data_IF_164573177715
#
_entry.id   IF_164573177715
#
_cell.length_a   1.000
_cell.length_b   1.000
_cell.length_c   1.000
_cell.angle_alpha   90.00
_cell.angle_beta   90.00
_cell.angle_gamma   90.00
#
_symmetry.space_group_name_H-M   'P 1'
#
loop_
_entity.id
_entity.type
_entity.pdbx_description
1 polymer ?
#
# COMPACT_ATOMS: atom_id res chain seq x y z
N UNK A 1 -10.34 18.46 7.69
CA UNK A 1 -9.51 17.40 7.47
C UNK A 1 -9.46 18.08 6.31
N UNK A 2 -8.08 18.40 5.28
CA UNK A 2 -7.65 18.94 3.47
C UNK A 2 -7.34 18.02 2.82
N UNK A 3 -7.07 16.71 3.20
CA UNK A 3 -6.75 15.90 2.40
C UNK A 3 -7.70 14.45 2.34
N UNK A 4 -8.12 14.11 1.48
CA UNK A 4 -9.00 13.26 1.02
C UNK A 4 -8.25 12.03 1.37
N UNK A 5 -8.32 10.93 1.86
CA UNK A 5 -7.93 9.46 2.11
C UNK A 5 -7.11 8.65 1.05
N UNK A 6 -7.99 8.89 -0.24
CA UNK A 6 -7.49 8.70 -1.42
C UNK A 6 -6.41 9.54 -1.74
N UNK A 7 -6.26 10.33 -2.06
CA UNK A 7 -4.67 11.43 -2.07
C UNK A 7 -3.90 11.07 -1.32
N UNK A 8 -4.09 10.87 -0.36
CA UNK A 8 -2.62 10.81 0.49
C UNK A 8 -2.28 9.40 0.52
N UNK A 9 -3.08 8.03 0.22
CA UNK A 9 -2.85 6.92 -0.73
C UNK A 9 -1.79 6.71 -1.68
N UNK A 10 -2.38 7.93 -2.81
CA UNK A 10 -1.46 7.99 -4.27
C UNK A 10 -0.10 8.67 -3.72
N UNK A 11 -0.69 9.74 -3.02
CA UNK A 11 0.68 10.50 -3.05
C UNK A 11 1.95 9.95 -2.48
N UNK A 12 1.37 8.79 -0.87
CA UNK A 12 2.71 8.04 0.00
C UNK A 12 3.15 7.22 -1.25
N UNK A 13 2.24 6.83 -1.87
CA UNK A 13 2.65 5.68 -3.40
C UNK A 13 3.76 6.27 -4.14
N UNK A 14 3.06 7.21 -4.86
CA UNK A 14 4.01 8.01 -5.78
C UNK A 14 5.31 8.45 -5.02
N UNK A 15 5.55 9.13 -3.71
CA UNK A 15 6.56 9.86 -3.23
C UNK A 15 7.47 8.31 -2.35
N UNK A 16 7.39 6.97 -2.96
CA UNK A 16 7.96 5.43 -3.10
C UNK A 16 9.00 5.69 -4.48
N UNK A 17 8.15 6.11 -5.25
CA UNK A 17 9.21 5.72 -7.05
C UNK A 17 10.44 6.79 -7.26
N UNK A 18 10.41 7.97 -6.68
CA UNK A 18 11.53 8.79 -7.00
C UNK A 18 12.78 8.09 -5.40
N UNK A 19 12.35 7.14 -4.73
CA UNK A 19 13.61 6.60 -3.43
C UNK A 19 13.83 5.96 -3.91
N UNK A 20 13.37 4.79 -4.92
CA UNK A 20 13.74 3.15 -5.07
C UNK A 20 15.44 3.62 -6.02
N UNK A 21 15.60 3.97 -6.13
CA UNK A 21 16.89 3.79 -7.09
C UNK A 21 18.31 4.21 -6.32
N UNK A 22 17.93 5.24 -4.38
CA UNK A 22 18.21 4.84 -3.67
C UNK A 22 18.12 3.75 -2.80
N UNK A 23 17.16 3.12 -2.50
CA UNK A 23 16.97 1.98 -1.88
C UNK A 23 17.67 0.90 -2.58
N UNK A 24 17.26 0.59 -3.92
CA UNK A 24 17.78 -0.47 -4.38
C UNK A 24 19.04 -0.41 -5.34
N UNK A 25 19.65 0.63 -4.98
CA UNK A 25 21.50 0.88 -6.08
C UNK A 25 22.56 1.36 -4.86
N UNK A 26 21.98 1.38 -3.89
CA UNK A 26 22.52 2.36 -2.89
C UNK A 26 24.28 1.48 -3.03
N UNK A 27 24.85 2.19 -3.19
CA UNK A 27 26.32 1.26 -3.17
C UNK A 27 27.52 1.64 -1.97
N UNK A 28 26.66 2.19 -0.63
CA UNK A 28 27.17 2.20 0.57
C UNK A 28 26.20 2.55 1.95
N UNK A 29 26.18 1.74 2.79
CA UNK A 29 25.61 1.57 3.89
C UNK A 29 25.14 2.59 4.32
N UNK A 30 25.89 4.07 4.17
CA UNK A 30 24.86 4.95 4.41
C UNK A 30 24.00 5.64 3.54
N UNK A 31 24.16 5.43 2.10
CA UNK A 31 23.06 5.39 1.19
C UNK A 31 21.97 4.36 0.96
N UNK A 32 21.98 2.88 1.76
CA UNK A 32 21.26 2.25 1.79
C UNK A 32 20.50 2.55 3.19
N UNK A 33 21.24 2.79 4.21
CA UNK A 33 20.14 3.17 5.74
C UNK A 33 19.33 4.58 5.25
N UNK A 34 20.09 5.36 4.55
CA UNK A 34 18.99 6.85 4.24
C UNK A 34 17.69 6.06 3.24
N UNK A 35 18.22 4.92 2.10
CA UNK A 35 17.24 5.16 1.28
C UNK A 35 16.05 4.00 1.37
N UNK A 36 16.57 2.91 2.49
CA UNK A 36 15.37 2.14 3.01
C UNK A 36 14.83 3.10 4.32
N UNK A 37 15.17 4.19 5.02
CA UNK A 37 14.24 5.04 5.66
C UNK A 37 13.84 5.81 4.66
N UNK A 38 13.54 6.36 4.14
CA UNK A 38 12.67 7.04 3.10
C UNK A 38 12.02 6.42 2.85
N UNK A 39 12.33 4.95 2.38
CA UNK A 39 11.53 4.11 1.58
C UNK A 39 9.94 3.66 2.62
N UNK A 40 10.67 3.23 4.08
CA UNK A 40 9.93 3.35 5.05
C UNK A 40 8.72 4.24 5.79
N UNK A 41 9.18 5.55 5.10
CA UNK A 41 8.44 6.76 5.48
C UNK A 41 7.61 6.40 4.21
N UNK A 42 7.61 6.34 3.04
CA UNK A 42 6.78 6.66 2.25
C UNK A 42 5.66 5.30 2.00
N UNK A 43 6.41 4.03 2.42
CA UNK A 43 5.03 2.80 2.82
C UNK A 43 4.32 3.15 4.05
N UNK A 44 4.99 3.45 5.18
CA UNK A 44 4.19 3.86 6.14
C UNK A 44 3.01 4.69 6.11
N UNK A 45 3.59 5.86 5.26
CA UNK A 45 2.07 6.88 5.15
C UNK A 45 1.39 6.39 4.26
N UNK A 46 1.76 5.16 3.31
CA UNK A 46 0.09 4.38 2.60
C UNK A 46 -0.47 3.72 3.82
N UNK A 47 0.55 2.84 4.28
CA UNK A 47 -0.14 1.95 5.35
C UNK A 47 -0.97 2.51 6.40
N UNK A 48 -0.67 3.55 6.85
CA UNK A 48 -1.43 4.27 7.97
C UNK A 48 -2.94 4.57 7.39
N UNK A 49 -2.86 4.91 6.38
CA UNK A 49 -4.41 5.76 6.03
C UNK A 49 -5.01 4.60 4.93
N UNK A 50 -4.55 3.14 4.67
CA UNK A 50 -5.40 1.97 3.80
C UNK A 50 -6.32 1.58 4.51
N UNK A 51 -5.84 1.09 6.37
CA UNK A 51 -7.04 0.24 6.77
C UNK A 51 -8.29 1.14 6.83
N UNK A 52 -8.04 2.23 7.17
CA UNK A 52 -9.01 3.09 7.51
C UNK A 52 -9.99 3.91 6.13
N UNK A 53 -9.15 3.61 5.21
CA UNK A 53 -9.97 3.74 3.75
C UNK A 53 -10.81 2.33 3.64
N UNK A 54 -10.40 1.62 3.87
CA UNK A 54 -11.20 -0.02 3.38
C UNK A 54 -12.22 0.05 4.40
N UNK A 55 -12.24 0.42 5.67
CA UNK A 55 -13.09 0.17 7.19
C UNK A 55 -14.42 1.55 6.07
N UNK A 56 -13.79 2.65 5.71
CA UNK A 56 -15.29 3.07 4.82
C UNK A 56 -16.10 2.79 3.40
N UNK A 57 -15.45 1.66 2.88
CA UNK A 57 -15.82 1.72 2.01
C UNK A 57 -16.46 -0.28 2.19
N UNK A 58 -16.54 -0.42 3.59
CA UNK A 58 -17.38 -1.81 4.19
C UNK A 58 -18.74 -1.81 4.46
N UNK A 59 -19.52 -2.92 3.64
CA UNK A 59 -20.82 -2.22 3.95
C UNK A 59 -20.92 -2.34 5.59
N UNK A 60 -21.72 -1.70 6.16
CA UNK A 60 -22.00 -1.59 7.51
C UNK A 60 -22.18 -2.81 8.60
N UNK A 61 -22.95 -3.92 7.92
CA UNK A 61 -22.88 -4.95 8.50
C UNK A 61 -21.74 -5.72 8.88
N UNK A 62 -20.27 -5.70 7.61
CA UNK A 62 -19.73 -6.28 7.78
C UNK A 62 -18.08 -5.97 8.50
N UNK A 63 -18.06 -4.56 9.05
CA UNK A 63 -16.83 -3.35 8.83
C UNK A 63 -15.88 -4.24 9.58
N UNK A 64 -16.54 -5.01 10.30
CA UNK A 64 -15.22 -5.65 11.26
C UNK A 64 -14.27 -6.69 10.57
N UNK A 65 -15.58 -7.48 9.76
CA UNK A 65 -14.92 -8.31 8.99
C UNK A 65 -14.02 -8.64 7.19
N UNK A 66 -14.63 -7.62 6.43
CA UNK A 66 -14.49 -7.01 5.36
C UNK A 66 -12.69 -6.33 5.30
N UNK A 67 -12.02 -5.78 6.17
CA UNK A 67 -11.12 -5.34 6.30
C UNK A 67 -10.07 -6.32 6.48
N UNK A 68 -9.84 -7.35 7.62
CA UNK A 68 -9.63 -8.83 8.23
C UNK A 68 -9.66 -9.50 7.11
N UNK A 69 -10.30 -9.80 6.53
CA UNK A 69 -10.64 -10.72 5.37
C UNK A 69 -9.65 -10.40 3.97
N UNK A 70 -9.47 -8.91 3.68
CA UNK A 70 -8.94 -8.46 2.41
C UNK A 70 -7.51 -8.51 2.93
N UNK A 71 -6.80 -7.98 3.87
CA UNK A 71 -5.90 -8.22 4.11
C UNK A 71 -5.20 -9.49 3.89
N UNK A 72 -6.00 -10.36 4.84
CA UNK A 72 -5.38 -12.08 4.81
C UNK A 72 -5.17 -12.41 3.41
N UNK A 73 -6.38 -12.53 2.09
CA UNK A 73 -6.35 -12.03 1.01
C UNK A 73 -5.13 -11.47 0.73
N UNK A 74 -4.94 -10.32 0.82
CA UNK A 74 -4.02 -9.76 0.22
C UNK A 74 -2.28 -10.43 0.50
N UNK A 75 -2.52 -10.85 1.87
CA UNK A 75 -0.97 -11.32 2.26
C UNK A 75 -0.70 -13.06 1.52
N UNK A 76 -1.91 -13.50 1.29
CA UNK A 76 -2.10 -14.76 0.23
C UNK A 76 -1.27 -14.64 -0.54
N UNK A 77 -1.67 -13.32 -1.78
CA UNK A 77 -1.29 -12.98 -2.66
C UNK A 77 0.23 -13.16 -2.73
N UNK A 78 0.69 -11.99 -1.50
CA UNK A 78 1.62 -11.22 -1.30
C UNK A 78 2.75 -12.29 -1.32
N UNK A 79 2.22 -13.73 -0.35
CA UNK A 79 3.48 -14.74 -0.39
C UNK A 79 3.85 -15.55 -1.31
N UNK A 80 3.71 -14.90 -2.65
CA UNK A 80 4.72 -15.04 -4.06
C UNK A 80 5.67 -14.59 -4.06
N UNK A 81 5.34 -12.96 -3.08
CA UNK A 81 6.45 -11.66 -3.91
C UNK A 81 8.06 -12.10 -3.96
N UNK A 82 8.32 -13.26 -2.28
CA UNK A 82 9.68 -13.40 -2.18
C UNK A 82 10.33 -14.22 -3.43
N UNK A 83 9.62 -15.54 -3.85
CA UNK A 83 10.13 -16.64 -4.09
C UNK A 83 10.28 -15.85 -6.16
N UNK A 84 8.87 -14.83 -5.87
CA UNK A 84 9.18 -13.80 -7.73
C UNK A 84 10.81 -13.13 -7.65
N UNK A 85 10.94 -12.24 -6.63
CA UNK A 85 11.76 -11.25 -6.36
C UNK A 85 12.99 -12.28 -6.36
N UNK A 86 13.43 -13.53 -6.21
CA UNK A 86 14.90 -14.46 -5.67
C UNK A 86 14.87 -14.99 -7.78
N UNK A 87 13.72 -15.30 -7.89
CA UNK A 87 13.91 -15.73 -9.45
C UNK A 87 14.11 -14.78 -10.78
N UNK A 88 13.82 -13.63 -10.18
CA UNK A 88 14.18 -12.05 -11.34
C UNK A 88 15.29 -11.93 -10.94
N UNK A 89 15.76 -11.78 -9.82
CA UNK A 89 17.30 -12.00 -9.63
C UNK A 89 18.25 -12.69 -10.04
N UNK A 90 18.35 -14.36 -10.08
CA UNK A 90 19.02 -15.23 -10.18
C UNK A 90 18.81 -15.33 -11.96
N UNK A 91 17.65 -14.93 -12.63
CA UNK A 91 17.75 -14.45 -13.92
C UNK A 91 18.58 -13.13 -14.48
N UNK A 92 18.82 -12.68 -13.54
CA UNK A 92 20.06 -11.18 -13.83
C UNK A 92 21.17 -11.13 -13.02
N UNK A 93 21.97 -12.05 -13.03
CA UNK A 93 23.45 -12.61 -12.36
C UNK A 93 23.01 -11.91 -11.11
N UNK A 94 22.10 -12.70 -10.19
CA UNK A 94 21.70 -12.50 -8.60
C UNK A 94 21.89 -10.72 -8.75
N UNK A 95 21.17 -10.01 -9.33
CA UNK A 95 20.68 -8.67 -8.73
C UNK A 95 19.17 -8.43 -8.55
N UNK A 96 19.67 -8.50 -7.20
CA UNK A 96 18.38 -8.20 -6.03
C UNK A 96 17.94 -6.77 -6.04
N UNK A 97 19.20 -5.43 -6.73
CA UNK A 97 18.54 -4.51 -6.72
C UNK A 97 17.23 -4.52 -7.35
N UNK A 98 17.72 -5.02 -8.83
CA UNK A 98 16.37 -5.16 -10.06
C UNK A 98 15.21 -5.01 -9.61
N UNK A 99 15.69 -6.23 -8.77
CA UNK A 99 14.51 -7.24 -8.67
C UNK A 99 13.27 -6.46 -7.34
N UNK A 100 14.13 -6.12 -6.40
CA UNK A 100 13.65 -4.96 -5.87
C UNK A 100 12.89 -3.48 -6.20
N UNK A 101 13.52 -2.84 -7.40
CA UNK A 101 13.34 -2.02 -7.67
C UNK A 101 11.61 -2.42 -8.60
N UNK A 102 11.62 -3.25 -9.67
CA UNK A 102 10.62 -3.69 -9.99
C UNK A 102 9.46 -4.09 -9.22
N UNK A 103 9.35 -4.74 -8.13
CA UNK A 103 8.31 -5.05 -7.47
C UNK A 103 7.45 -4.20 -6.39
N UNK A 104 8.95 -3.09 -6.44
CA UNK A 104 8.42 -1.74 -5.64
C UNK A 104 7.77 -0.80 -6.12
N UNK A 105 8.33 -0.70 -7.78
CA UNK A 105 8.15 0.16 -8.68
C UNK A 105 6.67 -0.10 -8.93
N UNK A 106 6.78 -1.35 -9.70
CA UNK A 106 5.34 -1.65 -10.10
C UNK A 106 4.11 -1.50 -9.18
N UNK A 107 4.35 -2.12 -7.38
CA UNK A 107 3.11 -2.15 -6.97
C UNK A 107 2.73 -0.78 -6.22
N UNK A 108 3.66 0.27 -6.28
CA UNK A 108 3.47 1.69 -6.02
C UNK A 108 2.50 1.94 -7.27
N UNK A 109 2.84 1.65 -8.14
CA UNK A 109 1.87 2.00 -9.58
C UNK A 109 0.77 1.51 -9.18
N UNK A 110 0.57 0.32 -9.07
CA UNK A 110 -1.03 -0.47 -8.85
C UNK A 110 -1.30 0.15 -8.05
N UNK A 111 -1.10 0.38 -6.51
CA UNK A 111 -1.60 0.99 -5.77
C UNK A 111 -2.26 2.25 -5.84
N UNK A 112 -1.18 3.02 -6.58
CA UNK A 112 -1.40 4.59 -6.99
C UNK A 112 -2.91 4.46 -8.12
N UNK A 113 -2.65 3.70 -9.07
CA UNK A 113 -3.58 3.53 -9.96
C UNK A 113 -4.87 3.22 -9.05
N UNK A 114 -4.86 1.83 -8.86
CA UNK A 114 -6.05 1.19 -8.23
C UNK A 114 -7.08 1.84 -7.34
N UNK A 115 -6.58 2.95 -6.37
CA UNK A 115 -6.30 3.87 -5.57
C UNK A 115 -7.33 5.10 -6.06
N UNK A 116 -6.65 5.16 -7.27
CA UNK A 116 -6.99 6.39 -8.04
C UNK A 116 -8.38 6.05 -9.14
N UNK A 117 -8.53 4.72 -8.99
CA UNK A 117 -9.64 4.41 -9.95
C UNK A 117 -11.28 3.77 -8.36
N UNK A 118 -10.70 3.43 -7.49
CA UNK A 118 -11.29 3.43 -6.68
C UNK A 118 -12.17 3.97 -6.10
N UNK A 119 -13.94 3.89 -5.81
CA UNK A 119 -14.63 4.57 -5.03
C UNK A 119 -14.22 5.94 -3.85
N UNK A 120 -14.58 6.60 -3.37
CA UNK A 120 -14.11 7.44 -2.48
C UNK A 120 -15.67 7.98 -1.86
N UNK A 121 -16.14 7.16 -0.84
CA UNK A 121 -17.11 7.78 0.41
C UNK A 121 -16.65 8.75 1.07
N UNK A 122 -16.66 9.66 0.51
CA UNK A 122 -16.37 11.39 1.43
C UNK A 122 -17.66 11.11 2.89
N UNK A 123 -17.63 10.88 4.16
CA UNK A 123 -18.25 11.41 5.06
C UNK A 123 -19.76 9.83 4.75
N UNK A 124 -18.66 8.95 5.34
CA UNK A 124 -20.07 7.93 5.51
C UNK A 124 -20.47 7.92 6.99
N UNK A 125 -21.49 8.77 7.27
CA UNK A 125 -21.93 9.11 8.81
C UNK A 125 -22.36 7.61 9.18
N UNK A 126 -21.05 7.25 10.08
CA UNK A 126 -21.11 6.17 11.35
C UNK A 126 -22.01 6.12 12.09
N UNK A 127 -22.51 7.11 12.65
CA UNK A 127 -23.69 7.41 13.86
C UNK A 127 -24.79 6.50 12.92
N UNK A 128 -25.19 7.97 11.95
CA UNK A 128 -26.90 8.01 11.10
C UNK A 128 -26.84 6.42 10.81
N UNK A 129 -25.75 5.67 10.12
CA UNK A 129 -26.21 4.26 9.50
C UNK A 129 -26.06 2.89 10.50
N UNK A 130 -25.43 3.66 11.93
CA UNK A 130 -25.77 2.50 13.05
C UNK A 130 -27.33 2.41 13.35
N UNK A 131 -27.66 4.22 13.56
CA UNK A 131 -29.26 4.51 14.15
C UNK A 131 -30.25 4.32 13.02
N UNK A 132 -29.89 3.70 11.87
CA UNK A 132 -30.41 3.50 10.88
C UNK A 132 -30.59 1.52 11.08
N UNK A 133 -29.84 1.39 11.45
CA UNK A 133 -29.65 -0.38 11.47
C UNK A 133 -30.56 -0.84 12.93
N UNK A 134 -30.40 -0.01 13.63
CA UNK A 134 -31.30 -0.08 15.29
C UNK A 134 -32.90 -0.10 15.25
N UNK A 135 -33.11 0.60 14.09
CA UNK A 135 -34.51 0.71 14.21
C UNK A 135 -35.17 0.13 13.33
N UNK A 136 -35.77 -1.72 13.03
CA UNK A 136 -36.40 -1.94 11.48
C UNK A 136 -37.59 -1.45 11.48
#
# INVERSE_FOLDING_TARGET
EKLGRRRAIITASLLALPVIPLFAFGATPLLLAVGGFLMQVAVQGAWGIVPVHLNELSPPLARSLFPGFAYQLGNLIASKNAPIQAGIAEAHGDNYGLALALVCGITAMIIAIWTALGPERKNADFAADAEAASHP
#
